data_IF_177971034579
#
_entry.id   IF_177971034579
#
_cell.length_a   1.000
_cell.length_b   1.000
_cell.length_c   1.000
_cell.angle_alpha   90.00
_cell.angle_beta   90.00
_cell.angle_gamma   90.00
#
_symmetry.space_group_name_H-M   'P 1'
#
loop_
_entity.id
_entity.type
_entity.pdbx_description
1 polymer ?
#
# COMPACT_ATOMS: atom_id res chain seq x y z
N UNK A 1 -4.69 -7.58 9.96
CA UNK A 1 -5.16 -9.28 9.88
C UNK A 1 -6.32 -9.39 10.75
N UNK A 2 -5.84 -9.19 12.07
CA UNK A 2 -6.68 -9.36 13.39
C UNK A 2 -8.15 -9.08 13.34
N UNK A 3 -7.97 -7.16 13.30
CA UNK A 3 -9.53 -6.66 13.09
C UNK A 3 -10.50 -7.14 11.86
N UNK A 4 -9.71 -7.73 10.36
CA UNK A 4 -10.07 -8.01 9.38
C UNK A 4 -11.12 -9.50 9.63
N UNK A 5 -10.18 -10.22 10.49
CA UNK A 5 -10.69 -11.65 11.11
C UNK A 5 -12.18 -11.92 12.43
N UNK A 6 -11.75 -10.50 12.74
CA UNK A 6 -12.86 -9.62 13.98
C UNK A 6 -14.55 -10.08 12.79
N UNK A 7 -13.82 -9.10 11.91
CA UNK A 7 -15.50 -8.57 10.71
C UNK A 7 -15.67 -9.58 10.11
N UNK A 8 -15.13 -10.55 9.86
CA UNK A 8 -15.06 -11.79 8.89
C UNK A 8 -16.09 -12.99 9.21
N UNK A 9 -16.25 -12.70 11.18
CA UNK A 9 -17.28 -13.41 11.62
C UNK A 9 -18.79 -12.72 11.94
N UNK A 10 -18.80 -11.74 11.51
CA UNK A 10 -19.82 -10.56 11.74
C UNK A 10 -20.38 -10.67 9.64
N UNK A 11 -19.43 -11.31 8.73
CA UNK A 11 -20.05 -11.40 7.64
C UNK A 11 -19.27 -9.46 6.94
N UNK A 12 -18.66 -8.83 7.67
CA UNK A 12 -18.64 -7.65 7.65
C UNK A 12 -17.33 -7.27 6.46
N UNK A 13 -17.28 -6.74 5.40
CA UNK A 13 -16.07 -6.76 4.12
C UNK A 13 -15.17 -5.39 5.28
N UNK A 14 -13.90 -5.57 4.70
CA UNK A 14 -12.93 -4.68 4.67
C UNK A 14 -12.29 -3.73 3.85
N UNK A 15 -11.95 -2.53 3.67
CA UNK A 15 -11.21 -1.68 2.75
C UNK A 15 -10.36 -1.15 3.67
N UNK A 16 -8.94 -1.46 3.83
CA UNK A 16 -7.78 -0.50 4.29
C UNK A 16 -7.59 1.00 3.92
N UNK A 17 -7.68 1.58 4.99
CA UNK A 17 -7.56 3.39 4.48
C UNK A 17 -6.57 3.44 4.00
N UNK A 18 -6.00 4.19 3.28
CA UNK A 18 -4.41 5.26 2.48
C UNK A 18 -4.94 6.21 2.49
N UNK A 19 -3.96 7.22 3.87
CA UNK A 19 -3.54 8.57 3.38
C UNK A 19 -2.34 8.83 3.72
N UNK A 20 -1.33 8.02 3.45
CA UNK A 20 0.07 8.26 3.92
C UNK A 20 1.00 8.01 2.47
N UNK A 21 1.03 7.40 1.70
CA UNK A 21 1.82 7.30 0.48
C UNK A 21 2.13 5.45 0.16
N UNK A 22 2.94 5.53 -0.57
CA UNK A 22 3.16 4.34 -1.03
C UNK A 22 3.46 2.75 -0.38
N UNK A 23 4.44 2.61 0.80
CA UNK A 23 4.22 2.04 2.02
C UNK A 23 3.32 1.69 2.71
N UNK A 24 1.99 2.34 2.93
CA UNK A 24 1.18 2.55 3.38
C UNK A 24 0.11 1.78 2.72
N UNK A 25 -0.13 1.65 1.34
CA UNK A 25 -0.70 0.93 -0.14
C UNK A 25 -0.22 -0.42 0.06
N UNK A 26 0.69 -0.53 0.07
CA UNK A 26 1.88 -2.01 -0.49
C UNK A 26 1.78 -2.78 0.90
N UNK A 27 1.88 -2.33 2.38
CA UNK A 27 1.16 -2.68 3.51
C UNK A 27 -0.14 -3.41 3.41
N UNK A 28 -1.27 -2.06 3.50
CA UNK A 28 -2.44 -2.50 3.24
C UNK A 28 -2.40 -3.72 1.84
N UNK A 29 -2.17 -3.67 0.97
CA UNK A 29 -2.20 -4.83 0.30
C UNK A 29 -2.04 -5.90 0.99
N UNK A 30 -0.96 -6.04 1.06
CA UNK A 30 0.33 -7.81 1.90
C UNK A 30 -0.56 -8.23 2.30
N UNK A 31 -1.15 -7.03 3.32
CA UNK A 31 -2.26 -7.54 4.57
C UNK A 31 -3.60 -8.58 3.70
N UNK A 32 -4.24 -7.39 2.51
CA UNK A 32 -5.18 -8.03 2.21
C UNK A 32 -5.33 -9.12 1.13
N UNK A 33 -3.84 -9.51 0.82
CA UNK A 33 -3.97 -10.25 0.00
C UNK A 33 -4.49 -11.69 0.38
N UNK A 34 -4.12 -11.72 2.32
CA UNK A 34 -4.41 -13.05 2.60
C UNK A 34 -6.19 -12.68 3.58
N UNK A 35 -6.65 -11.89 3.12
CA UNK A 35 -7.83 -11.95 4.04
C UNK A 35 -8.90 -11.77 3.10
N UNK A 36 -10.08 -13.11 3.18
CA UNK A 36 -10.72 -13.80 2.19
C UNK A 36 -12.41 -12.31 2.31
N UNK A 37 -12.65 -11.92 3.32
CA UNK A 37 -13.83 -10.36 3.58
C UNK A 37 -12.86 -9.07 3.32
N UNK A 38 -12.07 -9.17 2.15
CA UNK A 38 -11.20 -8.04 0.93
C UNK A 38 -12.39 -7.12 0.20
N UNK A 39 -12.70 -6.51 0.45
CA UNK A 39 -13.26 -5.69 -0.59
C UNK A 39 -12.45 -5.01 -1.21
N UNK A 40 -12.24 -3.68 -0.99
CA UNK A 40 -11.29 -2.18 -2.34
C UNK A 40 -10.12 -1.99 -1.42
N UNK A 41 -9.25 -1.98 -2.05
CA UNK A 41 -7.66 -1.37 -1.79
C UNK A 41 -8.01 0.49 -1.95
N UNK A 42 -8.14 1.14 -1.22
CA UNK A 42 -7.62 2.40 -1.54
C UNK A 42 -6.78 3.08 -1.79
N UNK A 43 -6.65 3.79 -2.51
CA UNK A 43 -5.39 4.82 -2.96
C UNK A 43 -5.98 5.94 -2.77
N UNK A 44 -4.86 6.78 -2.33
CA UNK A 44 -5.24 8.71 -2.28
C UNK A 44 -5.33 9.08 -4.26
N UNK A 45 -4.96 8.66 -5.10
CA UNK A 45 -5.77 9.18 -6.77
C UNK A 45 -5.39 7.71 -7.46
N UNK A 46 -6.14 7.83 -8.29
CA UNK A 46 -6.10 6.74 -9.28
C UNK A 46 -4.66 6.48 -10.23
N UNK A 47 -3.83 7.82 -10.04
CA UNK A 47 -2.59 7.80 -10.72
C UNK A 47 -1.34 7.83 -9.49
N UNK A 48 -0.53 6.70 -9.51
CA UNK A 48 -0.14 6.47 -8.24
C UNK A 48 1.26 6.55 -8.65
N UNK A 49 1.95 7.37 -10.25
CA UNK A 49 2.74 8.14 -10.30
C UNK A 49 3.73 9.15 -9.58
N UNK A 50 2.94 9.89 -8.83
CA UNK A 50 3.81 10.88 -7.59
C UNK A 50 4.19 9.89 -6.16
N UNK A 51 3.99 8.31 -6.61
CA UNK A 51 5.13 7.38 -5.65
C UNK A 51 6.02 7.16 -6.02
N UNK A 52 6.67 7.32 -7.92
CA UNK A 52 7.62 6.65 -8.24
C UNK A 52 8.80 7.72 -7.99
N UNK A 53 9.02 8.42 -7.16
CA UNK A 53 10.63 9.38 -7.00
C UNK A 53 10.41 8.46 -5.18
N UNK A 54 9.79 8.10 -4.74
CA UNK A 54 9.51 7.59 -3.24
C UNK A 54 10.70 6.35 -3.00
N UNK A 55 9.79 5.30 -4.28
CA UNK A 55 10.29 4.05 -4.00
C UNK A 55 11.27 3.71 -5.36
N UNK A 56 11.77 2.61 -5.17
CA UNK A 56 12.87 2.11 -6.45
C UNK A 56 12.11 1.61 -7.49
N UNK A 57 10.62 1.31 -7.26
CA UNK A 57 10.35 0.41 -8.34
C UNK A 57 8.58 1.37 -8.46
N UNK A 58 8.24 1.33 -9.77
CA UNK A 58 6.61 2.21 -9.55
C UNK A 58 5.73 1.16 -9.53
N UNK A 59 4.52 1.17 -8.77
CA UNK A 59 3.42 0.29 -8.46
C UNK A 59 2.91 0.21 -9.76
N UNK A 60 2.38 -1.14 -10.30
CA UNK A 60 1.54 -1.94 -11.02
C UNK A 60 0.37 -1.59 -10.54
N UNK A 61 -0.37 -0.37 -11.55
CA UNK A 61 -2.16 -0.64 -11.32
C UNK A 61 -2.27 -0.66 -12.28
N UNK A 62 -2.30 -1.87 -13.41
CA UNK A 62 -2.97 -2.25 -14.43
C UNK A 62 -4.40 -3.08 -13.93
N UNK A 63 -5.17 -2.58 -15.16
CA UNK A 63 -6.44 -3.40 -15.27
C UNK A 63 -7.04 -2.84 -13.62
N UNK A 64 -6.46 -1.53 -12.99
CA UNK A 64 -7.57 -1.20 -12.27
C UNK A 64 -7.24 -2.38 -11.01
N UNK A 65 -5.76 -2.87 -10.85
CA UNK A 65 -5.71 -3.75 -9.89
C UNK A 65 -4.22 -3.59 -9.32
N UNK A 66 -3.88 -3.30 -7.77
CA UNK A 66 -2.57 -3.46 -7.77
C UNK A 66 -1.41 -4.49 -7.44
N UNK A 67 -0.76 -5.04 -8.66
CA UNK A 67 0.22 -6.21 -8.38
C UNK A 67 1.19 -6.07 -7.72
N UNK A 68 1.32 -7.13 -6.87
CA UNK A 68 2.25 -7.25 -5.62
C UNK A 68 3.46 -8.10 -6.42
N UNK A 69 4.65 -7.83 -6.22
CA UNK A 69 5.61 -8.65 -6.43
C UNK A 69 6.10 -9.65 -5.30
N UNK A 70 6.89 -10.85 -6.12
CA UNK A 70 7.12 -11.39 -5.06
C UNK A 70 8.44 -11.58 -4.55
N UNK A 71 8.97 -10.28 -4.20
CA UNK A 71 10.18 -10.19 -3.60
C UNK A 71 10.02 -9.80 -1.86
N UNK A 72 10.80 -10.24 -1.05
CA UNK A 72 10.63 -10.39 0.44
C UNK A 72 10.26 -8.96 0.72
N UNK A 73 9.58 -8.94 2.16
CA UNK A 73 8.97 -7.86 2.58
C UNK A 73 7.70 -7.22 1.88
N UNK A 74 8.14 -5.92 1.74
CA UNK A 74 6.90 -4.67 1.60
C UNK A 74 7.13 -4.91 -0.23
N UNK A 75 8.15 -5.56 -0.60
CA UNK A 75 8.03 -5.94 -2.09
C UNK A 75 8.54 -4.64 -2.97
N UNK A 76 8.87 -3.63 -2.20
CA UNK A 76 9.64 -1.80 -2.91
C UNK A 76 10.92 -1.85 -1.62
N UNK A 77 11.39 -1.03 -2.11
CA UNK A 77 12.47 -0.50 -1.02
C UNK A 77 12.08 1.46 -1.50
N UNK A 78 12.26 1.73 -0.79
CA UNK A 78 12.41 3.30 -0.36
C UNK A 78 13.63 3.79 -0.95
N UNK A 79 13.46 4.66 -1.72
CA UNK A 79 13.94 6.24 -2.34
C UNK A 79 15.32 6.86 -1.50
N UNK A 80 16.24 6.26 -0.82
CA UNK A 80 16.94 6.62 0.17
C UNK A 80 17.82 8.39 -0.05
N UNK A 81 18.18 8.07 -1.66
CA UNK A 81 18.47 10.05 -2.14
C UNK A 81 17.55 10.38 -2.13
N UNK A 82 16.18 10.34 -2.53
CA UNK A 82 15.12 11.62 -2.77
C UNK A 82 14.74 11.89 -1.34
N UNK A 83 14.83 10.46 -0.54
CA UNK A 83 14.34 10.93 0.61
C UNK A 83 15.34 12.01 2.12
N UNK A 84 16.33 11.95 1.70
CA UNK A 84 17.59 12.34 2.28
C UNK A 84 17.51 13.70 1.60
N UNK A 85 17.58 14.09 0.21
CA UNK A 85 17.17 15.37 -0.18
C UNK A 85 15.85 16.09 -0.03
N UNK A 86 14.83 15.41 0.91
CA UNK A 86 13.83 16.30 0.99
C UNK A 86 13.53 16.03 2.23
N UNK A 87 14.58 15.56 3.23
CA UNK A 87 14.21 15.87 4.78
C UNK A 87 13.39 17.07 5.57
N UNK A 88 12.65 17.33 6.20
CA UNK A 88 11.86 18.28 6.94
C UNK A 88 12.54 17.99 8.30
N UNK A 89 12.73 19.06 8.37
CA UNK A 89 13.48 19.57 9.84
C UNK A 89 11.99 20.18 10.48
N UNK A 90 11.14 19.18 11.17
CA UNK A 90 10.62 19.28 12.63
C UNK A 90 11.21 20.47 13.63
N UNK A 91 10.30 21.02 13.60
CA UNK A 91 10.78 22.72 14.01
C UNK A 91 9.92 22.08 15.60
#
# INVERSE_FOLDING_TARGET
KKISALCEAYYIPVSPHDAAGPINVVAGAQVMMTVPNFYKLETSEWDLSKYDHLIDTPLDVSNGSLKLTSRPGLGVEMNRDYLQAHEIELS
#
